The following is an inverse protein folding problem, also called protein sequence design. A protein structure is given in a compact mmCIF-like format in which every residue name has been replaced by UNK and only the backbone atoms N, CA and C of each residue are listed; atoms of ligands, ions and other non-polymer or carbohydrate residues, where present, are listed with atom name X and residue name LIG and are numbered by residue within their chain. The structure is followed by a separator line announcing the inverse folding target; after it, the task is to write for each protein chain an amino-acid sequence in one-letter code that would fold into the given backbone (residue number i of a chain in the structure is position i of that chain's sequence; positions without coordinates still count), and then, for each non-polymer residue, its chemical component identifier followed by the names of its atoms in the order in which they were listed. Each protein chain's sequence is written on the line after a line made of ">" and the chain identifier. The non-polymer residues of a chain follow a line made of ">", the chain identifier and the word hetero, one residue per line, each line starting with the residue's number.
data_IF_472685989224
#
_entry.id   IF_472685989224
#
_cell.length_a   1.000
_cell.length_b   1.000
_cell.length_c   1.000
_cell.angle_alpha   90.00
_cell.angle_beta   90.00
_cell.angle_gamma   90.00
#
_symmetry.space_group_name_H-M   'P 1'
#
loop_
_entity.id
_entity.type
_entity.pdbx_description
1 polymer ?
#
# COMPACT_ATOMS: atom_id res chain seq x y z
N UNK A 1 20.34 -40.07 -29.42
CA UNK A 1 20.27 -38.98 -28.34
C UNK A 1 19.95 -37.79 -28.35
N UNK A 2 18.34 -38.32 -27.97
CA UNK A 2 17.04 -37.53 -27.58
C UNK A 2 17.78 -36.52 -26.78
N UNK A 3 17.65 -35.22 -27.20
CA UNK A 3 17.24 -33.76 -26.18
C UNK A 3 15.90 -34.13 -26.15
N UNK A 4 16.04 -33.64 -24.62
CA UNK A 4 14.89 -33.71 -23.52
C UNK A 4 14.31 -32.02 -23.55
N UNK A 5 13.53 -31.59 -24.47
CA UNK A 5 13.18 -30.68 -23.90
C UNK A 5 12.54 -30.63 -22.69
N UNK A 6 13.24 -29.91 -21.80
CA UNK A 6 12.68 -28.80 -20.54
C UNK A 6 11.36 -28.51 -21.27
N UNK A 7 10.24 -28.82 -20.98
CA UNK A 7 9.17 -27.96 -21.14
C UNK A 7 9.11 -26.83 -19.74
N UNK A 8 9.78 -25.56 -20.67
CA UNK A 8 10.33 -24.31 -19.73
C UNK A 8 8.19 -24.06 -20.15
N UNK A 9 7.36 -24.79 -19.31
CA UNK A 9 6.52 -24.17 -19.05
C UNK A 9 6.39 -23.16 -18.08
N UNK A 10 5.18 -21.66 -18.67
CA UNK A 10 5.37 -20.75 -17.75
C UNK A 10 5.62 -20.53 -16.61
N UNK A 11 6.34 -19.95 -15.96
CA UNK A 11 6.82 -20.10 -14.52
C UNK A 11 5.14 -19.55 -13.55
N UNK A 12 4.37 -18.80 -14.45
CA UNK A 12 2.82 -18.29 -14.29
C UNK A 12 2.02 -18.97 -13.60
N UNK A 13 2.10 -20.43 -13.04
CA UNK A 13 0.94 -21.39 -12.79
C UNK A 13 0.71 -21.61 -11.22
N UNK A 14 -0.40 -21.17 -10.13
CA UNK A 14 -0.15 -20.97 -8.84
C UNK A 14 -0.11 -22.03 -9.06
N UNK A 15 0.49 -22.99 -8.02
CA UNK A 15 0.86 -23.91 -7.28
C UNK A 15 1.00 -24.68 -5.76
N UNK A 16 0.35 -25.64 -5.30
CA UNK A 16 0.90 -25.95 -3.77
C UNK A 16 2.27 -25.91 -3.63
N UNK A 17 3.05 -26.07 -4.34
CA UNK A 17 4.97 -25.75 -4.46
C UNK A 17 4.90 -23.97 -3.99
N UNK A 18 4.41 -23.17 -4.74
CA UNK A 18 4.43 -21.96 -4.90
C UNK A 18 4.27 -21.50 -3.77
N UNK A 19 2.70 -21.59 -3.40
CA UNK A 19 2.15 -20.93 -1.95
C UNK A 19 3.03 -21.63 -0.35
N UNK A 20 3.79 -22.87 -0.99
CA UNK A 20 4.54 -23.40 0.08
C UNK A 20 5.82 -22.25 0.36
N UNK A 21 6.47 -22.08 -0.86
CA UNK A 21 7.18 -21.42 -0.92
C UNK A 21 6.78 -19.43 -0.66
N UNK A 22 5.39 -19.22 -0.75
CA UNK A 22 5.53 -18.14 -0.22
C UNK A 22 4.88 -18.00 1.98
N UNK A 23 4.79 -19.04 2.02
CA UNK A 23 4.29 -19.09 3.35
C UNK A 23 5.74 -19.16 4.38
N UNK A 24 6.72 -19.93 3.37
CA UNK A 24 7.81 -20.15 3.98
C UNK A 24 8.72 -18.76 3.81
N UNK A 25 8.57 -17.83 3.51
CA UNK A 25 8.79 -16.91 3.24
C UNK A 25 8.25 -15.45 4.33
N UNK A 26 7.08 -16.03 4.33
CA UNK A 26 6.20 -15.33 5.45
C UNK A 26 6.80 -15.49 7.02
N UNK A 27 7.23 -17.00 7.12
CA UNK A 27 7.70 -17.70 8.58
C UNK A 27 8.78 -17.42 9.18
N UNK A 28 9.77 -16.55 8.24
CA UNK A 28 11.03 -16.04 8.23
C UNK A 28 12.15 -15.79 7.48
N UNK A 29 11.70 -16.89 6.63
CA UNK A 29 12.42 -16.75 4.76
C UNK A 29 12.86 -15.59 4.28
N UNK A 30 11.81 -14.41 4.63
CA UNK A 30 12.55 -13.27 4.13
C UNK A 30 13.55 -12.83 4.74
N UNK A 31 14.21 -12.74 6.06
CA UNK A 31 15.23 -12.67 6.32
C UNK A 31 16.34 -13.03 5.48
N UNK A 32 16.50 -14.47 4.71
CA UNK A 32 17.21 -14.71 4.01
C UNK A 32 17.39 -14.54 3.14
N UNK A 33 16.64 -13.71 2.21
CA UNK A 33 16.49 -12.94 1.42
C UNK A 33 17.05 -11.79 1.34
N UNK A 34 18.07 -11.24 1.04
CA UNK A 34 18.52 -10.17 0.77
C UNK A 34 19.06 -9.24 1.89
N UNK A 35 18.82 -10.28 3.16
CA UNK A 35 19.36 -9.25 4.79
C UNK A 35 17.88 -8.68 4.57
N UNK A 36 16.66 -8.31 4.38
CA UNK A 36 15.43 -7.82 4.29
C UNK A 36 15.01 -8.20 6.02
N UNK A 37 14.70 -6.96 6.72
CA UNK A 37 14.49 -6.83 7.97
C UNK A 37 12.83 -6.63 7.99
N UNK A 38 12.02 -6.32 6.95
CA UNK A 38 10.62 -6.70 7.17
C UNK A 38 10.07 -7.40 5.78
N UNK A 39 9.10 -8.62 5.93
CA UNK A 39 8.62 -8.73 4.62
C UNK A 39 7.64 -7.85 4.03
N UNK A 40 7.64 -7.94 2.68
CA UNK A 40 7.01 -7.16 1.38
C UNK A 40 6.38 -8.14 0.40
N UNK A 41 5.23 -7.48 -0.29
CA UNK A 41 4.83 -7.93 -1.19
C UNK A 41 6.04 -8.04 -2.07
N UNK A 42 6.77 -7.06 -2.88
CA UNK A 42 8.08 -6.74 -3.38
C UNK A 42 8.94 -7.97 -3.12
N UNK A 43 9.19 -8.06 -2.07
CA UNK A 43 10.17 -8.87 -1.64
C UNK A 43 9.82 -10.38 -1.56
N UNK A 44 8.65 -10.27 -1.58
CA UNK A 44 8.17 -11.86 -2.11
C UNK A 44 7.92 -12.37 -3.65
N UNK A 45 7.49 -11.26 -4.04
CA UNK A 45 7.86 -11.45 -5.37
C UNK A 45 9.24 -11.78 -5.37
N UNK A 46 10.37 -11.50 -5.54
CA UNK A 46 11.38 -11.05 -5.91
C UNK A 46 11.94 -12.63 -5.18
N UNK A 47 11.36 -12.94 -4.05
CA UNK A 47 11.43 -14.84 -3.67
C UNK A 47 11.38 -15.59 -4.24
N UNK A 48 9.97 -15.44 -4.69
CA UNK A 48 9.33 -16.37 -5.65
C UNK A 48 9.89 -16.08 -7.23
N UNK A 49 10.43 -15.36 -7.69
CA UNK A 49 11.16 -15.30 -8.98
C UNK A 49 9.70 -14.71 -10.00
N UNK A 50 8.57 -13.90 -9.81
CA UNK A 50 7.40 -13.89 -10.53
C UNK A 50 7.35 -12.08 -10.45
N UNK A 51 6.45 -11.78 -11.39
CA UNK A 51 5.95 -10.00 -11.45
C UNK A 51 5.46 -9.73 -10.10
N UNK A 52 5.44 -9.13 -9.83
CA UNK A 52 4.72 -8.14 -8.14
C UNK A 52 3.29 -7.86 -9.01
N UNK A 53 3.20 -8.03 -10.00
CA UNK A 53 1.64 -7.89 -10.67
C UNK A 53 0.86 -9.41 -10.64
N UNK A 54 1.81 -10.70 -11.09
CA UNK A 54 1.13 -11.48 -10.70
C UNK A 54 1.08 -12.14 -9.41
N UNK A 55 1.87 -11.57 -8.57
CA UNK A 55 1.45 -11.54 -7.37
C UNK A 55 -0.06 -11.39 -6.74
N UNK A 56 -0.37 -10.03 -7.53
CA UNK A 56 -1.66 -9.61 -6.78
C UNK A 56 -2.85 -10.33 -7.82
N UNK A 57 -2.19 -10.94 -8.82
CA UNK A 57 -3.71 -11.43 -9.48
C UNK A 57 -3.77 -13.08 -8.93
N UNK A 58 -2.86 -13.61 -8.71
CA UNK A 58 -3.01 -15.11 -7.66
C UNK A 58 -4.11 -15.02 -6.66
N UNK A 59 -3.63 -13.86 -5.86
CA UNK A 59 -4.32 -13.84 -5.00
C UNK A 59 -5.95 -13.43 -5.20
N UNK A 60 -6.25 -12.55 -5.61
CA UNK A 60 -7.28 -12.47 -6.74
C UNK A 60 -8.33 -13.79 -7.21
N UNK A 61 -7.47 -15.09 -7.48
CA UNK A 61 -7.87 -16.21 -8.16
C UNK A 61 -9.26 -16.80 -6.86
N UNK A 62 -10.06 -16.75 -7.67
CA UNK A 62 -11.58 -17.49 -7.28
C UNK A 62 -11.32 -18.91 -7.02
N UNK A 63 -10.57 -19.24 -6.32
CA UNK A 63 -10.09 -21.19 -6.11
C UNK A 63 -9.41 -21.38 -5.02
N UNK A 64 -9.80 -21.90 -4.49
CA UNK A 64 -8.42 -22.62 -2.93
C UNK A 64 -7.46 -22.43 -3.23
N UNK A 65 -6.19 -22.30 -3.88
CA UNK A 65 -5.34 -22.17 -3.83
C UNK A 65 -5.16 -20.94 -3.79
N UNK A 66 -5.90 -20.07 -4.81
CA UNK A 66 -5.98 -18.38 -4.96
C UNK A 66 -6.20 -18.21 -3.82
N UNK A 67 -7.33 -18.27 -2.57
CA UNK A 67 -7.23 -17.97 -0.77
C UNK A 67 -6.61 -18.37 0.05
N UNK A 68 -6.08 -19.66 -0.64
CA UNK A 68 -4.86 -19.98 0.52
C UNK A 68 -3.40 -18.82 0.32
N UNK A 69 -3.02 -18.76 -1.13
CA UNK A 69 -2.05 -17.60 -1.39
C UNK A 69 -3.04 -15.87 -0.90
N UNK A 70 -4.08 -16.03 -1.12
CA UNK A 70 -4.60 -14.63 -0.33
C UNK A 70 -4.47 -14.27 1.08
N UNK A 71 -4.82 -15.43 1.80
CA UNK A 71 -4.04 -15.53 2.73
C UNK A 71 -3.10 -15.22 3.59
N UNK A 72 -1.99 -16.24 2.97
CA UNK A 72 -0.57 -15.51 2.56
C UNK A 72 -0.04 -14.53 2.76
N UNK A 73 -0.58 -13.34 1.76
CA UNK A 73 -0.41 -11.70 1.29
C UNK A 73 -0.84 -11.01 2.72
N UNK A 74 -2.33 -11.49 2.85
CA UNK A 74 -2.54 -10.76 4.31
C UNK A 74 -1.69 -10.89 5.94
N UNK A 75 -1.63 -12.05 5.88
CA UNK A 75 -0.42 -12.83 6.45
C UNK A 75 0.69 -11.69 6.79
N UNK A 76 1.24 -11.41 5.04
CA UNK A 76 2.37 -10.95 5.31
C UNK A 76 2.35 -9.15 5.80
N UNK A 77 1.23 -8.76 5.14
CA UNK A 77 1.04 -7.16 5.25
C UNK A 77 0.71 -7.01 7.02
N UNK A 78 -0.20 -8.03 7.67
CA UNK A 78 -0.33 -8.29 8.87
C UNK A 78 1.22 -8.27 9.82
N UNK A 79 1.81 -9.17 9.52
CA UNK A 79 2.75 -9.27 10.30
C UNK A 79 4.16 -8.15 10.05
N UNK A 80 3.90 -7.37 8.43
CA UNK A 80 4.89 -5.96 8.40
C UNK A 80 3.89 -5.21 9.01
N UNK A 81 3.31 -4.57 9.22
CA UNK A 81 2.68 -3.67 9.78
C UNK A 81 2.50 -3.70 11.48
N UNK A 82 2.73 -5.27 12.16
CA UNK A 82 2.89 -5.53 13.43
C UNK A 82 4.99 -4.90 13.44
N UNK A 83 5.61 -5.56 13.24
CA UNK A 83 7.10 -4.94 13.20
C UNK A 83 7.19 -3.73 12.61
N UNK A 84 6.67 -3.00 12.03
CA UNK A 84 6.65 -1.34 11.86
C UNK A 84 6.38 -0.78 13.31
N UNK A 85 4.89 -1.50 13.41
CA UNK A 85 4.75 -0.23 14.99
C UNK A 85 5.81 -0.74 16.03
N UNK A 86 6.25 -1.75 16.70
CA UNK A 86 6.77 -2.28 17.30
C UNK A 86 8.82 -1.68 16.89
N UNK A 87 9.29 -1.52 15.83
CA UNK A 87 10.32 -1.54 15.74
C UNK A 87 10.41 0.42 15.37
N UNK A 88 9.22 0.94 15.06
CA UNK A 88 8.89 2.45 14.98
C UNK A 88 9.27 2.71 16.77
N UNK A 89 8.36 2.12 17.56
CA UNK A 89 8.09 2.31 18.53
C UNK A 89 9.82 2.48 19.98
N UNK A 90 9.85 1.67 18.80
CA UNK A 90 11.84 0.71 19.83
C UNK A 90 12.97 2.05 19.36
N UNK A 91 12.28 2.74 18.37
CA UNK A 91 13.66 3.50 17.07
C UNK A 91 14.44 2.60 16.64
N UNK A 92 14.19 1.18 16.51
CA UNK A 92 15.35 0.41 15.64
C UNK A 92 15.04 0.84 14.33
N UNK A 93 13.83 1.06 13.42
CA UNK A 93 13.35 1.19 12.14
C UNK A 93 13.04 2.86 12.14
N UNK A 94 13.84 3.83 11.17
CA UNK A 94 13.64 5.35 10.90
C UNK A 94 12.03 5.86 10.87
N UNK A 95 11.81 6.62 11.09
CA UNK A 95 10.51 7.20 11.99
C UNK A 95 9.68 7.79 10.53
N UNK A 96 10.61 8.12 9.95
CA UNK A 96 9.63 8.60 8.55
C UNK A 96 9.36 7.51 7.43
N UNK A 97 10.12 6.87 7.30
CA UNK A 97 10.35 5.22 6.50
C UNK A 97 9.15 4.58 6.91
N UNK A 98 8.94 4.12 8.45
CA UNK A 98 8.17 3.57 9.51
C UNK A 98 6.69 4.24 9.15
N UNK A 99 6.34 6.05 9.11
CA UNK A 99 5.14 6.38 9.06
C UNK A 99 4.87 6.33 7.35
N UNK A 100 5.56 6.33 6.85
CA UNK A 100 5.11 6.28 5.30
C UNK A 100 4.67 4.69 5.18
N UNK A 101 5.31 3.61 5.53
CA UNK A 101 4.68 2.60 5.31
C UNK A 101 3.58 2.22 6.25
N UNK A 102 3.44 2.65 7.44
CA UNK A 102 2.41 2.16 8.16
C UNK A 102 1.25 3.30 7.55
N UNK A 103 1.55 4.21 6.87
CA UNK A 103 0.16 4.77 5.78
C UNK A 103 -0.10 3.72 4.84
N UNK A 104 0.45 2.69 4.09
CA UNK A 104 -0.09 1.83 3.28
C UNK A 104 -0.84 1.07 4.13
N UNK A 105 -1.08 0.69 5.07
CA UNK A 105 -2.00 -0.03 6.28
C UNK A 105 -2.83 0.64 6.82
N UNK A 106 -3.21 1.93 6.54
CA UNK A 106 -4.38 2.57 6.41
C UNK A 106 -4.35 3.56 8.19
N UNK A 107 -3.01 3.67 8.81
CA UNK A 107 -2.69 5.17 8.91
C UNK A 107 -2.42 5.93 8.50
N UNK A 108 -3.53 7.40 9.07
CA UNK A 108 -3.06 8.67 8.54
C UNK A 108 -2.82 9.35 9.95
N UNK A 109 -2.20 10.25 9.72
CA UNK A 109 -2.06 11.75 10.59
C UNK A 109 -2.94 12.41 9.98
N UNK A 110 -3.54 13.39 11.80
CA UNK A 110 -4.74 14.34 11.04
C UNK A 110 -3.81 15.61 11.76
N UNK A 111 -3.87 16.69 11.29
CA UNK A 111 -3.38 18.26 11.40
C UNK A 111 -4.65 18.72 12.09
N UNK A 112 -5.12 19.11 12.80
CA UNK A 112 -5.39 20.52 13.13
C UNK A 112 -4.84 21.67 12.72
N UNK A 113 -5.15 22.55 11.63
CA UNK A 113 -4.70 23.75 11.23
C UNK A 113 -5.98 25.05 11.82
N UNK A 114 -5.40 25.88 12.33
CA UNK A 114 -6.07 27.13 12.55
C UNK A 114 -5.67 27.99 11.99
N UNK A 115 -6.61 28.64 11.15
CA UNK A 115 -6.14 29.58 10.26
C UNK A 115 -6.65 30.81 10.98
N UNK A 116 -5.93 31.37 11.79
CA UNK A 116 -6.19 32.40 12.31
C UNK A 116 -4.62 33.13 12.19
N UNK A 117 -4.57 34.21 11.92
CA UNK A 117 -3.43 35.30 11.67
C UNK A 117 -3.39 36.12 12.63
N UNK A 118 -2.27 36.50 13.75
CA UNK A 118 -2.31 37.05 14.83
C UNK A 118 -2.60 38.71 14.61
N UNK A 119 -2.00 39.46 13.22
CA UNK A 119 -2.44 40.57 12.84
C UNK A 119 -3.70 40.96 12.40
N UNK A 120 -4.41 39.81 12.57
CA UNK A 120 -5.85 40.40 12.03
C UNK A 120 -6.22 40.36 10.45
N UNK A 121 -5.17 40.41 9.61
CA UNK A 121 -4.88 40.56 8.17
C UNK A 121 -6.16 39.27 7.23
N UNK A 122 -6.44 38.36 8.22
CA UNK A 122 -7.14 37.03 7.31
C UNK A 122 -8.58 37.25 8.20
N UNK A 123 -9.75 38.28 8.17
CA UNK A 123 -10.53 38.44 7.64
C UNK A 123 -11.55 37.96 7.25
N UNK A 124 -12.62 37.35 7.21
CA UNK A 124 -13.73 36.54 6.24
C UNK A 124 -14.23 37.96 5.60
N UNK A 125 -14.24 38.00 4.39
CA UNK A 125 -14.42 39.04 3.41
C UNK A 125 -16.36 38.82 3.31
N UNK A 126 -16.17 39.94 3.35
CA UNK A 126 -18.45 40.46 3.69
C UNK A 126 -18.84 40.76 2.02
N UNK A 127 -19.52 39.90 1.30
CA UNK A 127 -20.21 40.18 -0.02
C UNK A 127 -21.42 40.97 0.72
N UNK A 128 -21.49 41.93 -0.05
CA UNK A 128 -22.66 43.06 -0.18
C UNK A 128 -23.66 42.62 -1.47
N UNK A 129 -24.61 41.97 -1.47
CA UNK A 129 -25.60 41.92 -2.40
C UNK A 129 -26.15 43.11 -2.94
N UNK A 130 -26.03 43.45 -4.10
CA UNK A 130 -27.21 45.10 -3.95
C UNK A 130 -28.35 44.55 -5.63
N UNK A 131 -29.42 44.96 -5.52
CA UNK A 131 -30.58 44.92 -6.29
C UNK A 131 -30.16 45.37 -7.32
N UNK A 132 -29.74 44.85 -8.93
CA UNK A 132 -29.88 45.67 -10.16
C UNK A 132 -31.08 46.56 -10.39
N UNK A 133 -31.23 47.70 -10.25
CA UNK A 133 -32.82 48.73 -10.12
C UNK A 133 -32.97 48.16 -11.92
N UNK A 134 -34.01 47.93 -12.31
CA UNK A 134 -34.99 48.42 -13.27
C UNK A 134 -34.69 49.79 -14.15
N UNK A 135 -34.13 49.77 -15.27
CA UNK A 135 -33.66 51.01 -15.81
C UNK A 135 -35.29 51.02 -17.01
N UNK A 136 -35.86 51.97 -15.80
CA UNK A 136 -37.58 52.67 -16.55
C UNK A 136 -36.89 53.54 -17.09
N UNK A 137 -36.65 53.82 -18.58
CA UNK A 137 -36.83 55.09 -19.65
C UNK A 137 -38.08 55.46 -19.58
N UNK A 138 -38.08 56.87 -19.49
CA UNK A 138 -38.86 57.88 -19.66
C UNK A 138 -38.21 58.54 -20.53
N UNK A 139 -38.19 58.66 -21.50
CA UNK A 139 -38.19 59.90 -22.62
C UNK A 139 -38.83 61.45 -22.27
N UNK A 140 -38.47 62.19 -22.01
CA UNK A 140 -38.97 63.31 -22.50
C UNK A 140 -38.22 64.52 -23.24
#
# INVERSE_FOLDING_TARGET
>A
MGQQSKQVGCPSKLTNELIAKAKEYLYGGYKENEGQVIPSIAGLACYLGIARSTVYEYGKQDSDLGREFSDTLDGIMAFQEMKLINSGLTGDFNATITKLMLANHGYSEKQEVDHTSSDNSMSPTKIVLVAGGDNDGSED
#
